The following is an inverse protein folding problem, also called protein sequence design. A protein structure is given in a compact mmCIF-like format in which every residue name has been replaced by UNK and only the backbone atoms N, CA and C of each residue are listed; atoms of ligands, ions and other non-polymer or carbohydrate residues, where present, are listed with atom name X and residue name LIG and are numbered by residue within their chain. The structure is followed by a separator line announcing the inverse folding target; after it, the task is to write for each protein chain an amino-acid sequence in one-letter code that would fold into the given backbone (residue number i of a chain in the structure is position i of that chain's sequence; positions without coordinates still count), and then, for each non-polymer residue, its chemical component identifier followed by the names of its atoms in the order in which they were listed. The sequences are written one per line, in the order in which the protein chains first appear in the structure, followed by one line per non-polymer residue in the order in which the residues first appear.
data_IF_956562446487
#
_entry.id   IF_956562446487
#
_cell.length_a   1.000
_cell.length_b   1.000
_cell.length_c   1.000
_cell.angle_alpha   90.00
_cell.angle_beta   90.00
_cell.angle_gamma   90.00
#
_symmetry.space_group_name_H-M   'P 1'
#
loop_
_entity.id
_entity.type
_entity.pdbx_description
1 polymer ?
#
# COMPACT_ATOMS: atom_id res chain seq x y z
N UNK A 1 -0.51 -0.62 2.08
CA UNK A 1 0.55 -1.23 0.80
C UNK A 1 1.42 0.22 0.54
N UNK A 2 0.93 1.27 0.90
CA UNK A 2 1.78 2.27 0.43
C UNK A 2 2.08 3.11 1.65
N UNK A 3 1.24 2.72 2.88
CA UNK A 3 1.50 3.18 4.36
C UNK A 3 2.66 2.65 4.40
N UNK A 4 3.37 3.93 5.81
CA UNK A 4 4.01 3.03 6.36
C UNK A 4 3.90 3.72 7.75
N UNK A 5 4.02 2.77 9.10
CA UNK A 5 3.86 3.24 10.57
C UNK A 5 4.88 2.38 11.33
N UNK A 6 6.12 2.83 12.20
CA UNK A 6 6.94 1.45 12.69
C UNK A 6 5.94 0.69 13.87
N UNK A 7 4.74 1.36 14.06
CA UNK A 7 3.98 0.74 15.40
C UNK A 7 3.20 -0.66 14.56
N UNK A 8 2.52 -0.62 13.20
CA UNK A 8 2.18 -1.13 12.64
C UNK A 8 2.46 -1.90 11.21
N UNK A 9 3.80 -1.97 11.29
CA UNK A 9 4.24 -2.84 10.28
C UNK A 9 4.55 -3.74 9.86
N UNK A 10 4.08 -4.21 11.18
CA UNK A 10 4.13 -6.19 10.63
C UNK A 10 2.56 -6.25 10.43
N UNK A 11 1.35 -5.73 10.91
CA UNK A 11 0.19 -6.20 10.70
C UNK A 11 -0.15 -5.56 8.75
N UNK A 12 1.04 -4.65 8.66
CA UNK A 12 0.34 -4.06 7.70
C UNK A 12 1.02 -4.88 6.50
N UNK A 13 2.19 -5.46 6.84
CA UNK A 13 3.20 -5.97 5.72
C UNK A 13 1.91 -7.73 5.33
N UNK A 14 1.59 -7.75 6.55
CA UNK A 14 1.01 -9.54 6.30
C UNK A 14 -0.25 -9.19 5.83
N UNK A 15 -1.43 -8.33 5.62
CA UNK A 15 -2.71 -7.96 5.41
C UNK A 15 -2.43 -7.43 3.84
N UNK A 16 -1.34 -6.92 3.17
CA UNK A 16 -0.82 -6.40 1.77
C UNK A 16 -0.20 -7.66 1.19
N UNK A 17 0.15 -8.65 2.22
CA UNK A 17 0.22 -9.85 1.13
C UNK A 17 -0.92 -11.19 1.21
N UNK A 18 -1.58 -10.64 2.27
CA UNK A 18 -2.87 -11.44 2.09
C UNK A 18 -3.79 -11.20 1.02
N UNK A 19 -3.70 -9.80 0.85
CA UNK A 19 -4.71 -9.35 -0.31
C UNK A 19 -4.00 -9.29 -1.62
N UNK A 20 -2.81 -10.02 -2.05
CA UNK A 20 -2.36 -9.59 -3.27
C UNK A 20 -1.38 -11.28 -3.78
N UNK A 21 -1.78 -11.42 -4.96
CA UNK A 21 -1.59 -12.58 -5.79
C UNK A 21 -0.19 -12.92 -5.67
N UNK A 22 0.56 -14.18 -6.01
CA UNK A 22 1.86 -14.60 -5.52
C UNK A 22 2.98 -13.59 -5.94
N UNK A 23 2.40 -13.28 -7.35
CA UNK A 23 3.64 -12.68 -8.06
C UNK A 23 3.95 -11.09 -7.35
N UNK A 24 2.64 -10.59 -7.09
CA UNK A 24 2.59 -9.38 -6.89
C UNK A 24 2.41 -9.41 -5.39
N UNK A 25 2.50 -10.29 -4.45
CA UNK A 25 3.41 -10.91 -3.21
C UNK A 25 4.90 -10.44 -3.41
N UNK A 26 5.38 -11.06 -3.99
CA UNK A 26 6.84 -11.26 -4.81
C UNK A 26 7.42 -9.84 -4.22
N UNK A 27 6.72 -9.43 -5.79
CA UNK A 27 6.98 -8.00 -5.97
C UNK A 27 7.36 -7.18 -4.93
N UNK A 28 6.05 -7.27 -3.61
CA UNK A 28 6.21 -6.51 -2.83
C UNK A 28 7.34 -6.86 -1.41
N UNK A 29 7.68 -7.79 -1.53
CA UNK A 29 8.54 -8.62 -0.82
C UNK A 29 9.80 -7.77 -0.66
N UNK A 30 10.23 -7.75 -2.34
CA UNK A 30 11.28 -7.55 -3.10
C UNK A 30 11.42 -5.84 -2.34
N UNK A 31 10.70 -5.17 -2.53
CA UNK A 31 10.50 -3.52 -2.19
C UNK A 31 10.71 -3.70 -0.32
N UNK A 32 10.07 -4.53 0.44
CA UNK A 32 9.94 -4.45 1.51
C UNK A 32 11.47 -4.57 2.24
N UNK A 33 12.04 -5.41 1.46
CA UNK A 33 13.44 -6.28 1.92
C UNK A 33 14.58 -5.11 1.08
N UNK A 34 14.27 -4.50 0.41
CA UNK A 34 15.37 -3.41 -0.44
C UNK A 34 15.89 -2.27 0.69
N UNK A 35 17.16 -2.30 0.55
CA UNK A 35 18.04 -1.06 1.57
C UNK A 35 17.27 0.42 1.70
N UNK A 36 16.00 0.43 0.59
CA UNK A 36 15.13 1.92 0.06
C UNK A 36 13.88 1.61 1.24
N UNK A 37 13.45 0.62 1.37
CA UNK A 37 12.13 0.42 2.00
C UNK A 37 11.89 1.31 3.43
N UNK A 38 10.85 1.61 3.55
CA UNK A 38 10.53 2.94 4.44
C UNK A 38 10.94 2.63 6.21
N UNK A 39 10.44 1.14 5.81
CA UNK A 39 11.03 1.09 7.56
C UNK A 39 12.45 0.95 7.83
N UNK A 40 13.31 0.91 6.73
CA UNK A 40 15.03 0.41 6.77
C UNK A 40 15.57 1.87 7.25
N UNK A 41 14.40 2.95 6.63
CA UNK A 41 15.32 4.36 6.59
C UNK A 41 14.70 5.24 7.49
N UNK A 42 13.19 4.88 7.34
CA UNK A 42 12.25 6.24 8.34
C UNK A 42 12.62 5.78 9.86
N UNK A 43 12.50 4.31 10.08
CA UNK A 43 12.21 3.72 11.20
C UNK A 43 11.17 3.97 12.56
N UNK A 44 11.37 4.55 13.36
CA UNK A 44 10.57 5.52 14.45
C UNK A 44 10.31 6.92 13.84
N UNK A 45 11.23 7.92 12.93
CA UNK A 45 11.26 8.83 13.51
C UNK A 45 10.34 9.29 12.18
N UNK A 46 9.93 8.95 11.34
CA UNK A 46 8.49 9.36 10.20
C UNK A 46 7.68 8.55 10.23
N UNK A 47 6.86 8.55 9.67
CA UNK A 47 5.00 7.58 9.11
C UNK A 47 4.87 7.61 7.32
N UNK A 48 4.88 7.21 6.78
CA UNK A 48 4.09 7.36 5.38
C UNK A 48 2.42 7.60 5.51
N UNK A 49 1.76 8.71 5.15
CA UNK A 49 0.17 8.31 5.25
C UNK A 49 0.16 8.18 3.51
N UNK A 50 -0.50 7.24 3.33
CA UNK A 50 -1.58 7.39 2.33
C UNK A 50 -2.88 7.50 2.71
N UNK A 51 -3.59 8.55 1.86
CA UNK A 51 -4.95 8.94 1.93
C UNK A 51 -5.40 9.10 -0.09
N UNK A 52 -6.64 8.24 0.10
CA UNK A 52 -7.20 8.38 -0.73
C UNK A 52 -8.41 9.41 -1.35
N UNK A 53 -8.39 9.47 -2.34
CA UNK A 53 -8.75 10.50 -2.67
C UNK A 53 -10.00 10.20 -3.74
N UNK A 54 -9.63 9.69 -4.21
CA UNK A 54 -10.92 9.13 -5.45
C UNK A 54 -10.32 7.80 -6.06
N UNK A 55 -11.73 6.76 -6.44
CA UNK A 55 -11.81 5.67 -6.82
C UNK A 55 -12.59 5.64 -7.40
N UNK A 56 -11.61 5.14 -8.85
CA UNK A 56 -12.80 5.11 -10.73
C UNK A 56 -13.07 3.37 -10.75
N UNK A 57 -13.67 2.88 -11.74
CA UNK A 57 -13.45 1.98 -11.79
C UNK A 57 -13.90 2.07 -13.66
N UNK A 58 -12.81 0.78 -14.52
CA UNK A 58 -12.80 0.87 -15.61
C UNK A 58 -12.26 -0.97 -16.01
N UNK A 59 -13.32 -1.24 -16.39
CA UNK A 59 -13.45 -2.66 -16.88
C UNK A 59 -13.09 -3.60 -15.54
N UNK A 60 -12.07 -4.23 -15.19
CA UNK A 60 -11.72 -5.17 -14.36
C UNK A 60 -10.71 -4.43 -13.32
N UNK A 61 -10.39 -3.49 -13.60
CA UNK A 61 -9.41 -2.33 -12.87
C UNK A 61 -9.84 -1.20 -12.13
N UNK A 62 -9.02 -1.12 -11.53
CA UNK A 62 -9.36 0.03 -10.23
C UNK A 62 -8.27 0.88 -10.59
N UNK A 63 -8.70 2.48 -10.75
CA UNK A 63 -7.51 3.45 -10.14
C UNK A 63 -8.14 4.40 -9.32
N UNK A 64 -6.48 4.02 -8.62
CA UNK A 64 -7.15 4.62 -7.05
C UNK A 64 -6.21 6.02 -7.29
N UNK A 65 -6.51 7.62 -7.00
CA UNK A 65 -6.07 8.50 -6.63
C UNK A 65 -5.37 8.67 -5.38
N UNK A 66 -4.41 8.91 -4.96
CA UNK A 66 -4.11 9.27 -3.23
C UNK A 66 -3.15 10.05 -3.47
N UNK A 67 -3.10 10.87 -1.79
CA UNK A 67 -1.52 11.33 -2.27
C UNK A 67 -0.83 10.78 -0.90
N UNK A 68 0.37 10.71 -0.81
CA UNK A 68 1.60 10.28 -0.45
C UNK A 68 2.04 11.31 0.36
N UNK A 69 2.32 11.36 2.17
CA UNK A 69 2.66 12.28 2.79
C UNK A 69 3.54 11.41 3.47
N UNK A 70 5.18 11.88 3.74
CA UNK A 70 5.68 11.73 5.22
C UNK A 70 5.51 12.70 6.04
N UNK A 71 5.52 12.11 7.02
CA UNK A 71 5.52 13.14 8.57
C UNK A 71 5.85 12.69 9.47
N UNK A 72 6.88 13.74 10.26
CA UNK A 72 7.73 13.07 11.18
C UNK A 72 7.07 13.09 12.48
N UNK A 73 7.41 12.09 13.23
CA UNK A 73 6.69 11.65 14.44
C UNK A 73 7.00 12.58 15.52
N UNK A 74 8.14 13.86 15.61
CA UNK A 74 8.07 14.82 16.14
C UNK A 74 7.24 16.05 15.95
N UNK A 75 6.35 16.24 15.30
CA UNK A 75 5.63 17.12 15.23
C UNK A 75 5.86 18.40 14.32
N UNK A 76 7.54 18.18 14.00
CA UNK A 76 8.29 19.21 12.99
C UNK A 76 7.67 19.19 11.63
N UNK A 77 6.85 19.87 11.12
CA UNK A 77 6.21 20.06 10.30
C UNK A 77 7.41 20.79 9.00
N UNK A 78 8.55 21.76 9.81
CA UNK A 78 8.96 22.83 8.68
C UNK A 78 9.56 22.46 7.46
N UNK A 79 10.24 20.33 7.47
CA UNK A 79 10.49 19.54 7.05
C UNK A 79 10.55 18.76 6.34
N UNK A 80 8.74 18.73 6.15
CA UNK A 80 8.31 17.84 5.30
C UNK A 80 8.00 18.35 4.25
N UNK A 81 8.50 16.89 3.14
CA UNK A 81 8.15 17.32 1.78
C UNK A 81 6.40 17.32 1.57
N UNK A 82 6.22 18.40 0.30
CA UNK A 82 4.92 18.30 0.06
C UNK A 82 4.29 16.58 -0.27
N UNK A 83 3.29 16.76 -0.65
CA UNK A 83 2.53 15.56 -0.35
C UNK A 83 2.64 15.08 -2.21
N UNK A 84 2.58 14.30 -2.27
CA UNK A 84 2.64 13.32 -3.59
C UNK A 84 1.62 13.07 -3.61
N UNK A 85 1.02 13.60 -5.13
CA UNK A 85 -0.53 12.98 -5.84
C UNK A 85 -0.03 11.87 -6.72
N UNK A 86 -1.13 10.47 -6.50
CA UNK A 86 -0.18 9.17 -7.32
C UNK A 86 -1.47 8.57 -7.39
N UNK A 87 -1.59 7.67 -8.36
CA UNK A 87 -2.38 6.77 -9.59
C UNK A 87 -1.95 5.39 -8.95
N UNK A 88 -2.63 4.79 -8.51
CA UNK A 88 -2.50 3.22 -8.41
C UNK A 88 -3.86 2.66 -9.59
N UNK A 89 -3.27 1.90 -9.92
CA UNK A 89 -3.45 1.10 -11.32
C UNK A 89 -3.58 -0.23 -10.83
N UNK A 90 -5.06 -0.95 -10.55
CA UNK A 90 -4.71 -1.90 -9.86
C UNK A 90 -5.89 -3.05 -10.72
N UNK A 91 -5.50 -4.64 -11.02
CA UNK A 91 -5.82 -5.84 -11.30
C UNK A 91 -6.43 -6.14 -10.62
N UNK A 92 -7.61 -6.88 -10.07
CA UNK A 92 -8.08 -7.88 -8.83
C UNK A 92 -9.24 -9.09 -8.92
N UNK A 93 -9.09 -9.73 -8.30
CA UNK A 93 -9.80 -10.99 -8.89
C UNK A 93 -10.37 -11.26 -7.24
N UNK A 94 -11.80 -12.09 -7.12
CA UNK A 94 -11.93 -12.76 -5.93
C UNK A 94 -11.61 -14.40 -6.13
N UNK A 95 -11.09 -14.95 -5.05
CA UNK A 95 -11.00 -16.45 -5.15
C UNK A 95 -11.43 -17.01 -3.79
N UNK A 96 -12.37 -17.87 -4.47
CA UNK A 96 -12.77 -18.87 -3.37
C UNK A 96 -11.33 -19.90 -2.89
N UNK A 97 -10.32 -19.66 -2.26
CA UNK A 97 -9.40 -20.27 -1.62
C UNK A 97 -9.43 -20.68 -0.48
N UNK A 98 -9.04 -22.12 -0.19
CA UNK A 98 -9.12 -22.09 1.68
C UNK A 98 -8.45 -21.46 1.93
N UNK A 99 -8.98 -20.58 3.18
CA UNK A 99 -8.03 -19.33 4.12
C UNK A 99 -8.67 -20.01 5.95
N UNK A 100 -7.35 -19.33 6.43
CA UNK A 100 -7.35 -19.67 8.21
C UNK A 100 -8.92 -18.63 8.35
N UNK A 101 -9.38 -19.01 9.51
CA UNK A 101 -10.31 -18.06 10.39
C UNK A 101 -9.81 -16.82 10.22
N UNK A 102 -8.58 -16.88 11.01
CA UNK A 102 -8.09 -14.94 10.95
C UNK A 102 -7.78 -14.45 9.87
N UNK A 103 -7.98 -15.16 8.64
CA UNK A 103 -7.89 -14.70 7.38
C UNK A 103 -8.82 -14.16 6.66
N UNK A 104 -9.76 -15.20 6.56
CA UNK A 104 -11.21 -14.84 6.72
C UNK A 104 -11.61 -13.31 7.79
N UNK A 105 -11.38 -13.46 8.45
CA UNK A 105 -11.81 -12.00 9.22
C UNK A 105 -11.30 -10.49 8.42
N UNK A 106 -9.88 -10.86 7.84
CA UNK A 106 -9.62 -9.79 6.99
C UNK A 106 -9.98 -9.95 5.92
N UNK A 107 -10.06 -10.76 4.78
CA UNK A 107 -10.17 -10.80 3.43
C UNK A 107 -11.77 -12.15 3.10
N UNK A 108 -12.68 -11.63 3.56
CA UNK A 108 -14.11 -13.04 3.63
C UNK A 108 -14.28 -13.12 2.67
N UNK A 109 -13.89 -12.16 1.13
CA UNK A 109 -14.44 -12.92 -0.09
C UNK A 109 -12.90 -13.28 -1.05
N UNK A 110 -11.89 -13.73 -0.34
CA UNK A 110 -10.80 -13.76 -1.30
C UNK A 110 -10.20 -12.93 -1.92
N UNK A 111 -10.56 -11.67 -1.84
CA UNK A 111 -10.34 -10.61 -2.37
C UNK A 111 -8.72 -10.87 -2.83
N UNK A 112 -7.66 -10.55 -4.34
CA UNK A 112 -6.65 -10.67 -4.76
C UNK A 112 -6.39 -9.64 -5.77
N UNK A 113 -5.45 -8.65 -5.04
CA UNK A 113 -4.70 -8.17 -5.99
C UNK A 113 -3.90 -8.57 -7.29
N UNK A 114 -4.03 -9.17 -8.39
CA UNK A 114 -3.17 -9.93 -9.37
C UNK A 114 -2.66 -8.72 -10.06
N UNK A 115 -2.72 -7.05 -10.23
CA UNK A 115 -1.27 -6.32 -11.16
C UNK A 115 -2.10 -5.38 -10.08
N UNK A 116 -0.48 -4.37 -9.59
CA UNK A 116 0.01 -3.27 -8.80
C UNK A 116 0.71 -2.56 -9.84
N UNK A 117 0.54 -1.22 -10.09
CA UNK A 117 1.35 -0.44 -11.18
C UNK A 117 0.80 0.94 -9.87
N UNK A 118 1.99 2.69 -9.67
CA UNK A 118 1.68 3.45 -9.23
C UNK A 118 2.64 4.16 -9.97
N UNK A 119 1.95 5.05 -10.47
CA UNK A 119 2.10 6.57 -11.48
C UNK A 119 2.44 7.83 -10.60
N UNK A 120 2.81 8.70 -10.89
CA UNK A 120 2.91 10.09 -10.31
C UNK A 120 1.43 10.47 -10.93
N UNK A 121 0.68 11.52 -10.67
CA UNK A 121 -0.65 11.99 -11.24
C UNK A 121 0.26 12.99 -11.86
N UNK A 122 -0.08 13.36 -13.28
CA UNK A 122 0.26 14.15 -14.49
C UNK A 122 -0.45 15.27 -13.75
N UNK A 123 0.42 16.73 -13.36
CA UNK A 123 -0.56 17.66 -13.89
C UNK A 123 -1.30 18.50 -14.40
N UNK A 124 -2.29 18.54 -14.34
CA UNK A 124 -3.37 19.72 -15.18
C UNK A 124 -2.61 20.62 -16.16
#
# INVERSE_FOLDING_TARGET
RESYDWNTIQSTFDATNLLSAPDVQAAFKEIYNSPEAPHKILRQQAKVVAKVTNISFVGDMAQVRFTKQIMPTSGATDQTPPPQKLIATISFEFKATPMEESDRLINPLGFQVTSYRVDPEAAP
#
